data_IF_693870237818
#
_entry.id   IF_693870237818
#
_cell.length_a   1.000
_cell.length_b   1.000
_cell.length_c   1.000
_cell.angle_alpha   90.00
_cell.angle_beta   90.00
_cell.angle_gamma   90.00
#
_symmetry.space_group_name_H-M   'P 1'
#
loop_
_entity.id
_entity.type
_entity.pdbx_description
1 polymer ?
#
# COMPACT_ATOMS: atom_id res chain seq x y z
N UNK A 1 -11.23 16.07 3.07
CA UNK A 1 -10.01 15.47 1.97
C UNK A 1 -9.58 13.60 2.28
N UNK A 2 -8.85 13.05 1.18
CA UNK A 2 -8.86 12.25 0.92
C UNK A 2 -7.73 11.65 2.38
N UNK A 3 -7.10 12.14 2.72
CA UNK A 3 -6.11 11.77 4.23
C UNK A 3 -7.14 11.31 5.41
N UNK A 4 -7.79 12.21 5.69
CA UNK A 4 -9.19 11.99 6.17
C UNK A 4 -10.29 11.05 6.50
N UNK A 5 -10.45 10.65 5.05
CA UNK A 5 -11.55 10.06 4.51
C UNK A 5 -10.74 8.34 4.89
N UNK A 6 -9.21 8.36 4.78
CA UNK A 6 -8.46 6.97 4.76
C UNK A 6 -8.80 7.10 6.23
N UNK A 7 -8.37 8.06 7.38
CA UNK A 7 -8.49 7.42 8.35
C UNK A 7 -9.46 6.80 9.37
N UNK A 8 -10.46 8.01 8.50
CA UNK A 8 -11.82 7.28 9.12
C UNK A 8 -12.16 6.26 8.72
N UNK A 9 -12.02 6.03 7.71
CA UNK A 9 -12.64 4.61 7.03
C UNK A 9 -11.29 4.02 6.22
N UNK A 10 -10.79 3.18 7.27
CA UNK A 10 -9.18 2.75 6.55
C UNK A 10 -9.12 1.56 5.56
N UNK A 11 -10.72 1.05 5.90
CA UNK A 11 -11.55 -0.27 4.17
C UNK A 11 -11.77 0.24 3.45
N UNK A 12 -12.13 1.46 3.15
CA UNK A 12 -12.84 2.03 1.92
C UNK A 12 -11.76 2.49 0.96
N UNK A 13 -11.75 1.15 0.07
CA UNK A 13 -10.68 1.00 -1.07
C UNK A 13 -10.92 1.94 -1.94
N UNK A 14 -12.23 2.56 -2.28
CA UNK A 14 -11.99 3.62 -3.03
C UNK A 14 -11.33 4.96 -2.58
N UNK A 15 -11.62 5.24 -0.76
CA UNK A 15 -10.69 6.42 -0.80
C UNK A 15 -9.51 5.95 -0.83
N UNK A 16 -8.72 5.19 -0.72
CA UNK A 16 -7.27 4.29 -0.53
C UNK A 16 -7.25 4.69 -2.15
N UNK A 17 -8.07 4.33 -3.17
CA UNK A 17 -7.36 4.23 -4.65
C UNK A 17 -7.61 6.15 -4.94
N UNK A 18 -8.27 6.90 -4.11
CA UNK A 18 -8.23 8.13 -4.63
C UNK A 18 -7.06 8.63 -3.99
N UNK A 19 -6.86 8.37 -2.97
CA UNK A 19 -5.70 8.83 -2.32
C UNK A 19 -4.37 8.59 -3.25
N UNK A 20 -4.08 7.53 -3.82
CA UNK A 20 -3.22 6.97 -4.40
C UNK A 20 -3.04 7.90 -6.01
N UNK A 21 -3.94 8.27 -6.41
CA UNK A 21 -4.49 8.80 -7.76
C UNK A 21 -3.89 10.38 -7.16
N UNK A 22 -3.94 10.79 -6.32
CA UNK A 22 -3.43 12.25 -5.62
C UNK A 22 -2.05 11.79 -5.37
N UNK A 23 -1.34 11.26 -4.99
CA UNK A 23 -0.35 11.13 -4.16
C UNK A 23 0.84 11.02 -5.74
N UNK A 24 0.05 10.31 -6.25
CA UNK A 24 0.62 10.08 -7.93
C UNK A 24 1.07 11.83 -8.94
N UNK A 25 0.02 12.29 -8.03
CA UNK A 25 -0.13 13.77 -8.99
C UNK A 25 0.67 14.57 -7.95
N UNK A 26 0.89 14.52 -6.78
CA UNK A 26 2.16 14.80 -5.80
C UNK A 26 3.52 14.72 -6.51
N UNK A 27 4.01 13.67 -7.09
CA UNK A 27 5.01 13.21 -7.45
C UNK A 27 5.41 12.47 -6.13
N UNK A 28 4.58 11.72 -5.32
CA UNK A 28 4.79 10.76 -4.42
C UNK A 28 4.83 8.96 -4.48
N UNK A 29 5.77 8.63 -5.48
CA UNK A 29 5.20 7.49 -5.97
C UNK A 29 5.02 6.00 -5.06
N UNK A 30 6.48 6.19 -4.06
CA UNK A 30 6.22 5.26 -2.34
C UNK A 30 4.86 5.74 -2.15
N UNK A 31 4.56 6.16 -1.95
CA UNK A 31 3.40 7.06 -1.06
C UNK A 31 1.40 6.14 -1.94
N UNK A 32 2.05 6.13 -2.86
CA UNK A 32 1.03 6.19 -4.44
C UNK A 32 0.39 4.75 -4.50
N UNK A 33 1.92 4.08 -4.27
CA UNK A 33 1.69 2.52 -4.65
C UNK A 33 1.53 1.88 -3.14
N UNK A 34 1.29 2.28 -2.08
CA UNK A 34 1.32 1.84 -0.89
C UNK A 34 -0.34 2.33 -0.84
N UNK A 35 -0.68 3.38 -1.01
CA UNK A 35 -2.00 3.45 -1.01
C UNK A 35 -2.76 2.55 -1.71
N UNK A 36 -2.30 1.88 -3.04
CA UNK A 36 -3.03 1.45 -4.42
C UNK A 36 -2.99 -0.05 -3.57
N UNK A 37 -1.71 -0.45 -2.69
CA UNK A 37 -2.12 -1.70 -2.11
C UNK A 37 -3.09 -1.84 -0.86
N UNK A 38 -2.92 -0.61 -0.24
CA UNK A 38 -4.01 -0.75 0.81
C UNK A 38 -5.54 -0.75 0.20
N UNK A 39 -5.75 -0.29 -0.93
CA UNK A 39 -7.15 -0.09 -1.53
C UNK A 39 -7.47 -1.92 -1.98
N UNK A 40 -6.50 -2.32 -2.20
CA UNK A 40 -6.89 -3.98 -2.86
C UNK A 40 -6.98 -4.82 -1.33
N UNK A 41 -6.22 -4.32 -0.62
CA UNK A 41 -6.04 -5.04 1.26
C UNK A 41 -7.48 -4.79 1.63
N UNK A 42 -8.13 -3.19 1.27
CA UNK A 42 -9.54 -3.22 1.22
C UNK A 42 -10.38 -3.97 0.72
N UNK A 43 -10.13 -4.32 -0.04
CA UNK A 43 -11.06 -5.29 -1.07
C UNK A 43 -10.62 -7.08 -0.91
N UNK A 44 -10.20 -7.10 0.33
CA UNK A 44 -9.58 -8.77 0.04
C UNK A 44 -8.92 -9.24 -0.33
N UNK A 45 -7.92 -8.24 -1.48
CA UNK A 45 -7.16 -8.89 -2.78
C UNK A 45 -5.79 -9.16 -1.88
N UNK A 46 -5.65 -9.97 -0.82
CA UNK A 46 -4.42 -9.44 -0.67
C UNK A 46 -3.15 -9.86 -1.13
N UNK A 47 -2.93 -10.89 -2.22
CA UNK A 47 -2.16 -11.11 -3.05
C UNK A 47 -1.83 -10.02 -3.99
N UNK A 48 -2.44 -9.27 -4.48
CA UNK A 48 -2.71 -8.04 -5.21
C UNK A 48 -2.04 -6.97 -4.65
N UNK A 49 -2.26 -6.65 -3.21
CA UNK A 49 -2.01 -5.89 -2.42
C UNK A 49 -0.03 -6.60 -2.05
N UNK A 50 -0.01 -7.66 -1.71
CA UNK A 50 1.36 -8.10 -1.85
C UNK A 50 2.30 -7.83 -2.99
N UNK A 51 1.35 -7.82 -4.38
CA UNK A 51 2.07 -7.27 -5.69
C UNK A 51 2.53 -5.69 -5.47
N UNK A 52 1.74 -4.92 -4.79
CA UNK A 52 2.06 -3.63 -5.01
C UNK A 52 3.21 -3.41 -3.77
N UNK A 53 3.26 -3.69 -2.97
CA UNK A 53 4.35 -3.59 -1.94
C UNK A 53 5.27 -4.08 -1.91
N UNK A 54 5.40 -5.28 -2.98
CA UNK A 54 6.82 -5.63 -3.36
C UNK A 54 7.22 -4.37 -4.24
N UNK A 55 6.43 -3.94 -5.42
CA UNK A 55 6.98 -3.10 -6.24
C UNK A 55 7.49 -1.85 -5.78
N UNK A 56 6.65 -1.34 -4.66
CA UNK A 56 7.07 -0.55 -3.51
C UNK A 56 8.59 -0.24 -2.94
N UNK A 57 9.11 -1.66 -2.71
CA UNK A 57 9.87 -2.09 -2.01
C UNK A 57 11.30 -1.89 -3.06
N UNK A 58 11.17 -2.45 -3.92
CA UNK A 58 11.98 -2.44 -5.23
C UNK A 58 12.40 -0.99 -5.89
N UNK A 59 11.17 0.01 -5.68
CA UNK A 59 11.21 1.02 -5.82
C UNK A 59 11.69 1.83 -4.61
N UNK A 60 11.68 1.74 -3.80
CA UNK A 60 12.31 2.53 -2.74
C UNK A 60 14.40 1.47 -2.36
N UNK A 61 14.40 0.72 -2.90
CA UNK A 61 15.57 0.17 -2.76
C UNK A 61 16.46 1.41 -3.87
N UNK A 62 16.21 1.34 -4.91
CA UNK A 62 16.64 2.09 -6.05
C UNK A 62 16.81 3.77 -5.86
N UNK A 63 15.87 4.04 -4.38
CA UNK A 63 15.71 5.55 -4.35
C UNK A 63 16.52 6.65 -3.91
N UNK A 64 16.73 7.23 -4.04
CA UNK A 64 18.33 7.89 -2.92
C UNK A 64 17.88 8.64 -2.18
N UNK A 65 16.81 9.02 -1.85
CA UNK A 65 16.18 10.28 -1.17
C UNK A 65 15.57 9.47 -0.06
N UNK A 66 16.22 9.98 1.30
CA UNK A 66 16.50 9.67 2.57
C UNK A 66 14.75 9.80 3.43
N UNK A 67 13.59 10.51 2.65
CA UNK A 67 11.89 10.31 3.54
C UNK A 67 11.76 9.23 2.42
N UNK A 68 11.98 8.62 1.88
CA UNK A 68 11.48 7.20 1.05
C UNK A 68 11.53 6.54 2.53
N UNK A 69 12.83 6.34 3.30
CA UNK A 69 13.40 5.48 4.19
C UNK A 69 12.05 4.84 5.23
N UNK A 70 11.46 6.29 5.52
CA UNK A 70 10.05 6.07 6.47
C UNK A 70 9.41 5.16 5.97
N UNK A 71 8.94 5.67 4.67
CA UNK A 71 7.86 5.16 3.78
C UNK A 71 8.27 3.35 3.26
N UNK A 72 9.52 3.22 3.11
CA UNK A 72 9.99 1.36 2.82
C UNK A 72 10.02 0.95 4.14
N UNK A 73 10.10 1.51 5.30
CA UNK A 73 9.70 1.13 6.41
C UNK A 73 7.95 0.38 6.78
N UNK A 74 7.15 1.30 6.24
CA UNK A 74 6.38 1.16 6.50
C UNK A 74 5.76 -0.50 5.43
N UNK A 75 6.19 0.22 4.17
CA UNK A 75 5.75 -1.03 3.16
C UNK A 75 6.05 -2.20 3.44
N UNK A 76 7.44 -2.55 4.09
CA UNK A 76 8.06 -3.56 4.78
C UNK A 76 7.13 -4.56 5.71
N UNK A 77 6.96 -3.33 7.04
CA UNK A 77 5.94 -4.23 8.01
C UNK A 77 4.62 -4.50 7.46
N UNK A 78 4.16 -3.95 6.18
CA UNK A 78 2.74 -3.98 5.92
C UNK A 78 3.15 -5.17 4.68
N UNK A 79 3.91 -5.30 4.54
CA UNK A 79 3.95 -6.42 3.26
C UNK A 79 3.88 -7.73 3.96
N UNK A 80 5.05 -7.84 4.90
CA UNK A 80 4.13 -9.03 5.95
C UNK A 80 3.50 -9.05 6.53
N UNK A 81 2.54 -8.57 6.50
CA UNK A 81 1.34 -8.61 7.46
C UNK A 81 -0.07 -8.84 6.22
N UNK A 82 0.52 -8.84 5.27
CA UNK A 82 -0.46 -8.68 3.46
C UNK A 82 -0.03 -10.40 3.34
N UNK A 83 0.64 -10.36 3.12
CA UNK A 83 1.71 -12.06 3.12
C UNK A 83 1.02 -13.13 4.18
N UNK A 84 1.05 -12.72 5.42
CA UNK A 84 0.20 -13.53 6.37
C UNK A 84 -1.02 -13.83 6.11
N UNK A 85 -2.23 -12.86 5.71
CA UNK A 85 -3.34 -12.65 5.20
C UNK A 85 -3.32 -13.39 4.05
N UNK A 86 -2.44 -13.39 3.05
CA UNK A 86 -2.95 -14.13 1.75
C UNK A 86 -2.59 -15.34 1.30
N UNK A 87 -1.59 -15.85 2.65
CA UNK A 87 -1.54 -17.40 2.74
C UNK A 87 -2.55 -17.93 3.64
N UNK A 88 -2.99 -17.37 4.68
CA UNK A 88 -4.39 -17.74 5.01
C UNK A 88 -5.58 -17.42 4.39
N UNK A 89 -6.06 -16.67 3.70
CA UNK A 89 -6.93 -16.71 3.06
C UNK A 89 -6.74 -17.96 1.58
N UNK A 90 -5.58 -18.25 1.21
CA UNK A 90 -5.72 -18.93 0.44
C UNK A 90 -5.59 -20.84 1.29
N UNK A 91 -5.39 -20.37 2.21
CA UNK A 91 -5.67 -22.00 3.50
C UNK A 91 -6.93 -21.85 3.43
N UNK A 92 -7.80 -21.07 3.34
CA UNK A 92 -9.41 -20.91 3.62
C UNK A 92 -10.17 -21.39 2.38
N UNK A 93 -9.37 -22.22 1.17
CA UNK A 93 -10.38 -22.32 0.23
C UNK A 93 -10.33 -24.03 0.09
#
# INVERSE_FOLDING_TARGET
RLQTLVVQWPKDAGAWLALSWVLRQQNQPLRSIRAEAESRAAQYDYAAAVDRLRAGQDMARNSPNRNDYYEASIIDTRLREMQSLAKEQAARK
#
